data_IF_314617840117
#
_entry.id   IF_314617840117
#
_cell.length_a   1.000
_cell.length_b   1.000
_cell.length_c   1.000
_cell.angle_alpha   90.00
_cell.angle_beta   90.00
_cell.angle_gamma   90.00
#
_symmetry.space_group_name_H-M   'P 1'
#
loop_
_entity.id
_entity.type
_entity.pdbx_description
1 polymer ?
#
# COMPACT_ATOMS: atom_id res chain seq x y z
N UNK A 1 -38.46 9.04 -11.32
CA UNK A 1 -38.42 10.25 -10.14
C UNK A 1 -36.81 9.69 -9.25
N UNK A 2 -35.72 10.41 -8.95
CA UNK A 2 -34.41 10.18 -8.52
C UNK A 2 -34.81 10.37 -7.34
N UNK A 3 -34.85 9.72 -6.03
CA UNK A 3 -35.33 9.99 -4.69
C UNK A 3 -33.92 10.73 -4.15
N UNK A 4 -33.90 11.59 -3.51
CA UNK A 4 -32.35 12.31 -3.44
C UNK A 4 -31.98 12.00 -2.39
N UNK A 5 -30.92 11.21 -2.19
CA UNK A 5 -30.07 10.15 -1.53
C UNK A 5 -30.13 11.61 -0.46
N UNK A 6 -30.56 10.89 1.47
CA UNK A 6 -30.20 11.63 2.56
C UNK A 6 -29.09 10.89 3.00
N UNK A 7 -28.02 11.87 4.16
CA UNK A 7 -27.61 11.45 4.51
C UNK A 7 -27.56 10.05 5.35
N UNK A 8 -26.60 9.43 5.66
CA UNK A 8 -26.87 8.21 6.46
C UNK A 8 -26.11 8.76 7.70
N UNK A 9 -26.38 7.90 8.87
CA UNK A 9 -25.70 8.45 10.07
C UNK A 9 -24.18 7.89 10.05
N UNK A 10 -23.67 9.43 10.57
CA UNK A 10 -22.13 9.16 10.87
C UNK A 10 -21.43 9.11 9.53
N UNK A 11 -21.93 9.58 8.42
CA UNK A 11 -21.29 10.02 7.09
C UNK A 11 -20.57 11.41 7.15
N UNK A 12 -21.17 12.49 8.00
CA UNK A 12 -20.27 13.52 7.57
C UNK A 12 -18.89 13.75 8.43
N UNK A 13 -19.49 13.11 10.25
CA UNK A 13 -18.70 12.50 10.83
C UNK A 13 -17.69 12.01 10.37
N UNK A 14 -17.42 10.95 9.77
CA UNK A 14 -16.84 10.03 9.33
C UNK A 14 -16.00 10.57 8.27
N UNK A 15 -16.54 11.62 7.46
CA UNK A 15 -15.73 12.50 6.24
C UNK A 15 -14.70 13.34 6.84
N UNK A 16 -14.79 13.96 8.17
CA UNK A 16 -14.17 14.77 9.16
C UNK A 16 -12.93 13.81 9.88
N UNK A 17 -13.26 12.68 10.60
CA UNK A 17 -12.22 12.20 10.89
C UNK A 17 -11.17 11.65 9.37
N UNK A 18 -11.53 11.07 8.51
CA UNK A 18 -11.10 10.64 7.51
C UNK A 18 -10.05 11.33 6.92
N UNK A 19 -10.50 13.20 6.87
CA UNK A 19 -9.44 14.09 6.70
C UNK A 19 -8.28 14.77 7.30
N UNK A 20 -8.76 14.25 8.50
CA UNK A 20 -7.74 14.71 10.13
C UNK A 20 -7.00 13.27 9.61
N UNK A 21 -7.29 12.37 9.57
CA UNK A 21 -6.62 11.16 9.30
C UNK A 21 -5.63 11.46 7.91
N UNK A 22 -5.71 11.32 6.93
CA UNK A 22 -5.31 12.04 5.58
C UNK A 22 -4.46 13.26 5.37
N UNK A 23 -4.34 13.75 7.07
CA UNK A 23 -3.47 14.82 6.67
C UNK A 23 -3.02 14.81 7.77
N UNK A 24 -2.96 13.91 8.60
CA UNK A 24 -2.18 13.49 9.57
C UNK A 24 -1.03 12.48 8.81
N UNK A 25 -1.65 11.24 7.46
CA UNK A 25 -0.49 10.48 7.02
C UNK A 25 0.02 11.85 6.28
N UNK A 26 -0.27 12.79 5.36
CA UNK A 26 0.52 13.94 4.73
C UNK A 26 1.53 14.32 5.30
N UNK A 27 1.20 14.78 6.52
CA UNK A 27 2.30 15.53 7.49
C UNK A 27 3.61 14.52 7.63
N UNK A 28 3.23 12.61 7.61
CA UNK A 28 4.46 12.06 7.86
C UNK A 28 4.65 11.88 6.81
N UNK A 29 4.28 11.77 5.59
CA UNK A 29 4.60 11.69 4.31
C UNK A 29 5.43 13.11 3.86
N UNK A 30 5.07 14.16 4.15
CA UNK A 30 6.20 15.12 3.98
C UNK A 30 7.13 15.17 4.90
N UNK A 31 7.57 15.05 6.29
CA UNK A 31 8.38 14.60 7.22
C UNK A 31 9.29 13.75 6.72
N UNK A 32 9.32 12.77 5.81
CA UNK A 32 9.91 11.31 4.86
C UNK A 32 10.92 11.74 4.32
N UNK A 33 10.12 12.93 3.16
CA UNK A 33 10.72 13.21 1.60
C UNK A 33 10.83 14.65 1.46
N UNK A 34 9.66 15.51 2.24
CA UNK A 34 9.98 16.84 1.98
C UNK A 34 9.32 17.21 0.30
N UNK A 35 9.82 17.98 -0.48
CA UNK A 35 9.92 18.33 -1.83
C UNK A 35 11.20 17.82 -2.71
N UNK A 36 11.62 17.12 -2.11
CA UNK A 36 13.38 17.00 -2.59
C UNK A 36 13.36 16.20 -4.02
N UNK A 37 12.72 15.38 -4.14
CA UNK A 37 12.90 14.50 -5.60
C UNK A 37 11.29 14.12 -5.56
N UNK A 38 10.58 14.06 -6.79
CA UNK A 38 9.49 13.27 -7.44
C UNK A 38 9.91 11.47 -7.48
N UNK A 39 11.19 11.05 -7.32
CA UNK A 39 11.41 9.95 -7.50
C UNK A 39 12.28 9.34 -5.71
N UNK A 40 11.71 10.13 -5.55
CA UNK A 40 12.28 9.66 -4.14
C UNK A 40 11.10 8.80 -3.23
N UNK A 41 11.49 8.20 -2.27
CA UNK A 41 11.21 6.95 -1.33
C UNK A 41 9.72 7.44 -0.95
N UNK A 42 9.82 8.74 -0.68
CA UNK A 42 8.63 9.15 0.23
C UNK A 42 7.46 10.14 -0.90
N UNK A 43 7.85 10.02 -2.08
CA UNK A 43 7.06 10.16 -3.55
C UNK A 43 5.89 9.84 -3.16
N UNK A 44 5.09 8.69 -3.28
CA UNK A 44 4.61 7.56 -3.14
C UNK A 44 3.63 7.65 -2.15
N UNK A 45 4.38 7.48 -0.66
CA UNK A 45 3.31 8.02 0.25
C UNK A 45 2.46 9.25 0.37
N UNK A 46 3.37 10.68 0.07
CA UNK A 46 2.75 11.74 -0.77
C UNK A 46 1.86 11.84 -1.85
N UNK A 47 2.00 11.24 -2.25
CA UNK A 47 0.93 10.98 -3.71
C UNK A 47 -0.59 10.71 -3.44
N UNK A 48 -0.33 9.74 -2.25
CA UNK A 48 -1.05 8.65 -1.90
C UNK A 48 -1.74 9.26 -0.53
N UNK A 49 -1.45 10.06 0.16
CA UNK A 49 -1.74 10.78 1.20
C UNK A 49 -2.76 12.47 0.77
N UNK A 50 -1.95 12.73 -0.82
CA UNK A 50 -2.76 13.58 -1.53
C UNK A 50 -4.02 13.53 -1.64
N UNK A 51 -4.11 12.58 -2.55
CA UNK A 51 -5.33 12.34 -3.26
C UNK A 51 -6.12 11.49 -2.06
N UNK A 52 -5.89 11.13 -0.84
CA UNK A 52 -6.65 11.17 0.19
C UNK A 52 -7.27 11.90 0.82
N UNK A 53 -6.45 13.33 1.05
CA UNK A 53 -6.53 14.33 1.85
C UNK A 53 -7.97 15.26 0.42
N UNK A 54 -7.93 15.23 -0.88
CA UNK A 54 -8.55 15.37 -1.97
C UNK A 54 -10.18 14.65 -1.43
N UNK A 55 -9.78 13.50 -1.64
CA UNK A 55 -11.31 12.55 -1.54
C UNK A 55 -11.60 12.88 -0.82
N UNK A 56 -10.82 12.91 0.40
CA UNK A 56 -11.80 13.45 1.84
C UNK A 56 -12.32 14.50 1.94
N UNK A 57 -11.72 15.59 1.52
CA UNK A 57 -12.72 17.36 1.26
C UNK A 57 -13.66 16.76 0.33
N UNK A 58 -13.77 16.49 -0.93
CA UNK A 58 -14.91 16.16 -1.84
C UNK A 58 -15.73 15.95 -0.75
N UNK A 59 -15.64 14.74 0.06
CA UNK A 59 -16.37 13.62 0.67
C UNK A 59 -17.27 14.61 1.61
N UNK A 60 -16.37 15.48 2.81
CA UNK A 60 -17.03 16.73 3.54
C UNK A 60 -17.94 17.28 2.55
N UNK A 61 -17.65 18.26 1.83
CA UNK A 61 -18.02 19.23 1.37
C UNK A 61 -19.10 18.85 0.61
N UNK A 62 -19.17 17.24 -0.16
CA UNK A 62 -20.91 16.79 -0.56
C UNK A 62 -21.62 16.65 0.32
N UNK A 63 -21.22 16.16 1.33
CA UNK A 63 -21.87 15.82 2.82
C UNK A 63 -22.69 17.13 2.90
N UNK A 64 -21.77 18.57 3.02
CA UNK A 64 -22.31 19.49 3.32
C UNK A 64 -23.99 20.32 3.22
N UNK A 65 -23.56 19.47 1.80
CA UNK A 65 -25.11 19.80 1.02
C UNK A 65 -26.40 19.21 1.16
N UNK A 66 -26.06 18.04 1.58
CA UNK A 66 -26.80 16.62 1.58
C UNK A 66 -27.85 16.95 3.37
N UNK A 67 -29.20 17.08 3.43
CA UNK A 67 -30.23 17.19 4.33
C UNK A 67 -29.54 16.27 5.46
N UNK A 68 -29.43 16.43 6.58
CA UNK A 68 -28.74 15.76 7.67
C UNK A 68 -30.08 15.38 8.53
N UNK A 69 -29.87 13.80 8.16
CA UNK A 69 -30.89 12.72 9.66
C UNK A 69 -29.64 12.63 10.48
N UNK A 70 -30.21 13.05 12.10
CA UNK A 70 -29.94 13.20 13.13
C UNK A 70 -28.31 12.97 13.41
N UNK A 71 -27.54 13.28 14.27
CA UNK A 71 -26.22 13.40 15.01
C UNK A 71 -25.95 11.79 15.36
N UNK A 72 -24.81 11.36 14.94
CA UNK A 72 -24.07 9.77 15.56
C UNK A 72 -22.61 11.21 15.81
N UNK A 73 -22.31 11.28 16.94
CA UNK A 73 -21.18 11.85 17.71
C UNK A 73 -20.08 10.28 17.39
N UNK A 74 -19.05 11.03 17.62
CA UNK A 74 -17.29 10.56 17.44
C UNK A 74 -17.64 9.21 17.70
N UNK A 75 -18.08 8.33 18.35
CA UNK A 75 -18.55 6.85 18.33
C UNK A 75 -19.55 6.12 17.38
N UNK A 76 -20.50 6.92 16.79
CA UNK A 76 -20.99 6.13 15.61
C UNK A 76 -19.88 6.17 14.51
N UNK A 77 -19.20 7.24 13.65
CA UNK A 77 -17.98 7.83 13.05
C UNK A 77 -17.12 6.60 13.28
N UNK A 78 -16.64 6.42 14.38
CA UNK A 78 -15.57 4.95 14.88
C UNK A 78 -16.74 3.82 14.57
N UNK A 79 -17.88 3.82 14.65
CA UNK A 79 -18.06 2.41 14.16
C UNK A 79 -18.81 2.43 12.94
N UNK A 80 -18.55 3.37 12.14
CA UNK A 80 -19.05 3.21 10.43
C UNK A 80 -17.40 3.04 9.82
N UNK A 81 -16.36 3.67 10.63
CA UNK A 81 -14.76 3.52 10.23
C UNK A 81 -14.58 1.98 10.42
N UNK A 82 -14.44 1.44 11.70
CA UNK A 82 -14.41 0.01 12.27
C UNK A 82 -15.59 -0.70 11.14
N UNK A 83 -16.14 -0.48 10.57
CA UNK A 83 -17.34 -1.27 9.71
C UNK A 83 -16.97 -1.51 8.39
N UNK A 84 -16.05 0.16 8.21
CA UNK A 84 -15.97 -0.26 6.76
C UNK A 84 -14.51 -0.20 6.72
N UNK A 85 -13.88 -0.47 7.74
CA UNK A 85 -12.37 -0.76 7.40
C UNK A 85 -11.96 -2.23 8.32
N UNK A 86 -13.33 -3.16 8.94
CA UNK A 86 -13.06 -4.53 9.15
C UNK A 86 -13.92 -5.48 7.83
N UNK A 87 -13.51 -5.33 6.64
CA UNK A 87 -13.54 -6.15 5.56
C UNK A 87 -11.81 -7.27 6.23
N UNK A 88 -12.48 -8.63 6.53
CA UNK A 88 -11.14 -9.28 6.96
C UNK A 88 -10.09 -9.47 6.44
N UNK A 89 -10.11 -8.75 5.07
CA UNK A 89 -8.82 -9.05 3.86
C UNK A 89 -8.31 -7.43 4.22
N UNK A 90 -9.04 -6.43 5.09
CA UNK A 90 -8.19 -5.81 5.12
C UNK A 90 -7.17 -5.63 6.37
N UNK A 91 -7.73 -6.72 6.97
CA UNK A 91 -7.36 -6.70 8.23
C UNK A 91 -5.91 -8.06 8.31
N UNK A 92 -6.63 -9.03 7.31
CA UNK A 92 -5.31 -9.65 7.10
C UNK A 92 -4.42 -9.19 6.06
N UNK A 93 -4.67 -8.10 5.31
CA UNK A 93 -2.98 -7.37 4.79
C UNK A 93 -2.72 -6.29 5.61
N UNK A 94 -3.07 -5.63 6.67
CA UNK A 94 -1.91 -4.98 7.87
C UNK A 94 -1.47 -5.98 8.76
N UNK A 95 -1.85 -7.23 8.74
CA UNK A 95 -1.18 -8.44 9.42
C UNK A 95 -0.01 -8.55 8.85
N UNK A 96 0.06 -9.16 7.06
CA UNK A 96 0.64 -9.10 6.41
C UNK A 96 1.85 -7.99 6.44
N UNK A 97 1.65 -6.73 6.07
CA UNK A 97 2.28 -5.93 6.05
C UNK A 97 3.37 -5.79 7.43
N UNK A 98 2.51 -5.45 8.62
CA UNK A 98 3.57 -5.95 9.37
C UNK A 98 4.41 -7.13 10.27
N UNK A 99 4.38 -8.34 9.07
CA UNK A 99 4.91 -9.83 9.32
C UNK A 99 5.97 -9.14 8.48
N UNK A 100 5.92 -8.38 7.14
CA UNK A 100 7.23 -8.56 6.23
C UNK A 100 8.08 -7.28 6.60
N UNK A 101 7.10 -6.33 7.45
CA UNK A 101 8.13 -5.40 8.11
C UNK A 101 9.05 -5.57 9.21
N UNK A 102 8.66 -7.18 9.68
CA UNK A 102 9.73 -7.40 11.03
C UNK A 102 10.40 -8.41 10.22
N UNK A 103 10.00 -9.40 8.97
CA UNK A 103 11.17 -9.71 8.45
C UNK A 103 12.05 -9.04 7.33
N UNK A 104 11.60 -7.98 6.98
CA UNK A 104 12.66 -6.96 6.64
C UNK A 104 14.19 -7.04 7.07
N UNK A 105 14.06 -6.82 8.55
CA UNK A 105 15.83 -6.44 9.42
C UNK A 105 16.36 -7.90 9.13
N UNK A 106 15.68 -8.69 9.10
CA UNK A 106 16.65 -9.92 9.23
C UNK A 106 16.52 -11.09 7.98
N UNK A 107 15.96 -11.05 7.38
CA UNK A 107 15.89 -11.80 6.00
C UNK A 107 15.63 -10.58 5.03
N UNK A 108 16.16 -9.31 4.56
CA UNK A 108 16.28 -9.09 3.81
C UNK A 108 15.30 -8.75 2.62
N UNK A 109 15.29 -7.71 1.46
CA UNK A 109 14.14 -7.47 0.83
C UNK A 109 13.83 -8.71 -0.02
N UNK A 110 14.59 -9.40 -0.63
CA UNK A 110 14.41 -10.55 -1.58
C UNK A 110 13.46 -11.49 -1.17
N UNK A 111 13.79 -12.04 -0.13
CA UNK A 111 12.68 -12.96 0.44
C UNK A 111 11.73 -12.61 1.45
N UNK A 112 11.99 -11.71 2.08
CA UNK A 112 10.53 -10.94 2.56
C UNK A 112 9.23 -10.58 1.97
N UNK A 113 10.06 -9.96 0.83
CA UNK A 113 8.90 -9.78 -0.50
C UNK A 113 8.46 -10.99 -1.09
N UNK A 114 9.08 -12.06 -1.52
CA UNK A 114 8.30 -12.97 -2.03
C UNK A 114 7.67 -14.28 -1.15
N UNK A 115 7.86 -13.35 0.06
CA UNK A 115 6.88 -14.81 0.89
C UNK A 115 5.90 -13.61 1.36
N UNK A 116 5.86 -12.30 1.36
CA UNK A 116 4.37 -11.34 1.62
C UNK A 116 4.00 -11.55 0.00
N UNK A 117 4.27 -11.45 -0.85
CA UNK A 117 3.73 -11.61 -2.40
C UNK A 117 3.06 -12.77 -2.58
N UNK A 118 3.70 -14.04 -2.32
CA UNK A 118 3.57 -15.37 -2.23
C UNK A 118 1.95 -15.45 -1.13
N UNK A 119 2.26 -15.58 -0.09
CA UNK A 119 0.86 -14.87 0.78
C UNK A 119 0.11 -14.34 0.72
N UNK A 120 -0.06 -12.65 0.19
CA UNK A 120 -1.03 -12.13 -0.14
C UNK A 120 -1.75 -12.64 -1.43
N UNK A 121 -1.12 -13.36 -2.68
CA UNK A 121 -1.37 -13.72 -3.87
C UNK A 121 -2.36 -14.69 -3.33
N UNK A 122 -2.14 -15.75 -2.52
CA UNK A 122 -2.63 -16.85 -2.37
C UNK A 122 -3.85 -16.74 -1.40
N UNK A 123 -3.82 -16.18 -0.51
CA UNK A 123 -4.79 -15.64 0.19
C UNK A 123 -5.58 -15.08 -0.56
N UNK A 124 -5.96 -14.11 -1.47
CA UNK A 124 -6.39 -13.02 -2.34
C UNK A 124 -7.64 -13.89 -3.51
N UNK A 125 -6.48 -15.15 -4.18
CA UNK A 125 -6.76 -15.95 -5.09
C UNK A 125 -7.46 -16.67 -4.87
N UNK A 126 -7.50 -17.58 -3.72
CA UNK A 126 -8.05 -19.14 -3.53
C UNK A 126 -7.97 -20.26 -4.17
N UNK A 127 -7.15 -19.98 -5.49
CA UNK A 127 -6.05 -20.79 -6.44
C UNK A 127 -5.18 -21.99 -6.23
N UNK A 128 -5.24 -22.08 -7.77
CA UNK A 128 -4.23 -23.02 -8.09
C UNK A 128 -2.45 -22.08 -6.86
N UNK A 129 -2.00 -23.27 -5.85
CA UNK A 129 -0.49 -22.91 -5.80
C UNK A 129 0.58 -21.94 -6.43
N UNK A 130 0.37 -23.03 -7.61
CA UNK A 130 1.40 -23.05 -9.01
C UNK A 130 1.18 -21.87 -9.47
N UNK A 131 0.15 -21.02 -9.68
CA UNK A 131 -0.53 -19.88 -10.05
C UNK A 131 -0.20 -19.21 -9.40
N UNK A 132 -0.13 -18.78 -8.27
CA UNK A 132 -0.19 -17.66 -6.92
C UNK A 132 2.17 -17.73 -6.85
N UNK A 133 2.67 -18.85 -7.17
CA UNK A 133 3.87 -18.65 -7.29
C UNK A 133 4.76 -17.71 -8.25
N UNK A 134 3.78 -18.50 -9.78
CA UNK A 134 4.59 -17.20 -10.97
C UNK A 134 4.21 -16.78 -10.60
N UNK A 135 3.07 -15.74 -10.24
CA UNK A 135 2.67 -14.39 -10.26
C UNK A 135 3.37 -13.63 -9.02
N UNK A 136 3.55 -14.05 -7.64
CA UNK A 136 4.76 -13.32 -6.80
C UNK A 136 6.16 -13.74 -7.29
N UNK A 137 6.32 -14.78 -8.46
CA UNK A 137 8.07 -14.58 -8.83
C UNK A 137 8.16 -13.40 -9.91
N UNK A 138 7.19 -13.81 -10.40
CA UNK A 138 7.25 -12.50 -12.19
C UNK A 138 6.76 -10.93 -11.08
N UNK A 139 5.91 -10.80 -9.94
CA UNK A 139 5.94 -9.42 -9.58
C UNK A 139 7.06 -9.03 -8.60
N UNK A 140 7.92 -10.19 -8.29
CA UNK A 140 8.93 -9.85 -7.17
C UNK A 140 10.08 -9.20 -8.35
N UNK A 141 10.38 -9.79 -9.44
CA UNK A 141 11.16 -9.32 -10.63
C UNK A 141 10.58 -8.16 -10.81
N UNK A 142 9.53 -7.46 -11.41
CA UNK A 142 9.29 -6.69 -11.65
C UNK A 142 9.18 -5.76 -11.00
N UNK A 143 9.13 -5.39 -9.25
CA UNK A 143 9.03 -4.63 -8.63
C UNK A 143 10.61 -4.30 -7.71
N UNK A 144 11.36 -5.81 -8.33
CA UNK A 144 12.65 -5.24 -7.61
C UNK A 144 13.61 -4.75 -8.89
N UNK A 145 13.29 -4.65 -10.33
CA UNK A 145 13.71 -3.46 -11.53
C UNK A 145 13.05 -2.58 -10.99
N UNK A 146 11.62 -2.05 -10.66
CA UNK A 146 11.66 -0.73 -10.43
C UNK A 146 12.14 0.08 -9.04
N UNK A 147 12.15 -0.62 -7.94
CA UNK A 147 12.85 -0.21 -7.11
C UNK A 147 14.45 -0.16 -7.34
N UNK A 148 15.21 -0.97 -8.12
CA UNK A 148 16.54 -0.96 -8.54
C UNK A 148 16.56 0.46 -9.36
N UNK A 149 15.89 0.67 -10.64
CA UNK A 149 16.18 1.06 -12.03
C UNK A 149 15.22 2.62 -11.77
N UNK A 150 14.16 2.68 -11.32
CA UNK A 150 13.77 3.95 -11.28
C UNK A 150 13.93 4.60 -9.54
N UNK A 151 13.92 3.98 -8.20
CA UNK A 151 14.16 4.62 -6.97
C UNK A 151 15.46 4.57 -7.02
N UNK A 152 16.09 4.06 -7.30
CA UNK A 152 17.78 3.82 -7.26
C UNK A 152 18.25 3.70 -5.58
N UNK A 153 17.43 3.00 -4.95
CA UNK A 153 17.37 2.93 -3.65
C UNK A 153 18.06 1.78 -3.34
N UNK A 154 18.81 1.61 -2.21
CA UNK A 154 19.42 0.39 -1.97
C UNK A 154 18.91 -0.45 -0.88
N UNK A 155 18.35 -1.57 -1.70
CA UNK A 155 17.61 -2.10 -0.81
C UNK A 155 18.28 -2.74 0.37
N UNK A 156 17.80 -3.01 1.83
CA UNK A 156 18.13 -3.68 2.31
C UNK A 156 19.06 -5.20 2.46
N UNK A 157 20.20 -5.36 1.84
CA UNK A 157 20.72 -6.54 1.91
C UNK A 157 20.79 -7.23 2.88
N UNK A 158 19.84 -8.31 2.64
CA UNK A 158 19.35 -9.69 3.66
C UNK A 158 20.89 -10.73 3.23
N UNK A 159 20.37 -12.02 4.50
CA UNK A 159 21.03 -13.19 3.97
C UNK A 159 20.95 -13.65 2.17
N UNK A 160 19.98 -12.91 1.06
CA UNK A 160 21.43 -13.54 0.01
C UNK A 160 21.95 -12.53 -1.02
N UNK A 161 23.33 -13.23 -1.28
CA UNK A 161 23.79 -12.10 -1.75
C UNK A 161 23.53 -12.23 -3.15
N UNK A 162 22.63 -11.09 -3.44
CA UNK A 162 22.24 -10.48 -4.82
C UNK A 162 23.15 -9.81 -5.68
N UNK A 163 24.38 -9.52 -5.26
CA UNK A 163 25.34 -10.05 -6.34
C UNK A 163 25.88 -10.77 -6.54
N UNK A 164 25.85 -12.07 -6.23
CA UNK A 164 26.62 -13.58 -6.35
C UNK A 164 25.20 -13.87 -7.66
N UNK A 165 24.04 -13.61 -7.08
CA UNK A 165 22.80 -14.10 -8.08
C UNK A 165 23.31 -13.32 -9.60
N UNK A 166 23.35 -12.15 -9.34
CA UNK A 166 23.35 -11.10 -10.86
C UNK A 166 24.68 -11.28 -11.65
N UNK A 167 25.76 -11.16 -11.11
CA UNK A 167 26.86 -11.94 -11.44
C UNK A 167 27.27 -13.61 -12.52
N UNK A 168 26.17 -14.32 -11.28
CA UNK A 168 26.06 -15.98 -12.05
C UNK A 168 25.34 -15.25 -14.04
N UNK A 169 24.34 -14.92 -13.52
CA UNK A 169 23.21 -14.45 -14.26
C UNK A 169 24.11 -13.75 -15.60
N UNK A 170 24.74 -12.56 -15.23
CA UNK A 170 25.99 -12.17 -16.28
C UNK A 170 26.43 -12.42 -16.77
N UNK A 171 27.20 -13.43 -16.24
CA UNK A 171 28.24 -14.73 -16.16
C UNK A 171 27.40 -16.09 -17.53
N UNK A 172 26.24 -16.39 -17.14
CA UNK A 172 25.28 -17.07 -18.27
C UNK A 172 25.28 -16.33 -19.47
N UNK A 173 24.70 -15.32 -18.90
CA UNK A 173 24.45 -14.20 -20.29
C UNK A 173 25.77 -14.05 -20.95
N UNK A 174 26.44 -13.75 -20.81
CA UNK A 174 28.05 -13.21 -21.58
C UNK A 174 28.46 -14.41 -22.09
N UNK A 175 28.15 -15.50 -21.36
CA UNK A 175 28.99 -16.65 -21.69
C UNK A 175 28.60 -17.35 -22.49
N UNK A 176 27.21 -16.75 -23.36
CA UNK A 176 26.90 -17.55 -24.48
C UNK A 176 26.70 -16.38 -25.25
N UNK A 177 27.02 -14.93 -25.56
CA UNK A 177 27.34 -13.97 -26.80
C UNK A 177 28.58 -14.37 -27.47
N UNK A 178 29.20 -14.92 -27.00
CA UNK A 178 30.59 -15.28 -27.40
C UNK A 178 31.29 -16.66 -28.55
N UNK A 179 30.35 -17.11 -29.21
CA UNK A 179 30.68 -17.92 -30.23
C UNK A 179 29.36 -17.91 -31.33
#
# INVERSE_FOLDING_TARGET
MQTPRKKRPGEGTFGILALVLSLGFAWQSYEIAGFSALSSPGAFPMAASAIMVVASLIIVLKNRRLPTLAEGGFGAAARAFWRSVSPPVVLAFIAFILVYSALLDGLGFLPSSFLFLLAAIHYLHRGSARFSFIVALLSLAAVYAVFRLIFTVVLPEGIVPEREIMAWIEHLFSGGAGR
#
